data_IF_969429937313
#
_entry.id   IF_969429937313
#
_cell.length_a   1.000
_cell.length_b   1.000
_cell.length_c   1.000
_cell.angle_alpha   90.00
_cell.angle_beta   90.00
_cell.angle_gamma   90.00
#
_symmetry.space_group_name_H-M   'P 1'
#
loop_
_entity.id
_entity.type
_entity.pdbx_description
1 polymer ?
#
# COMPACT_ATOMS: atom_id res chain seq x y z
N UNK A 1 17.23 41.81 43.70
CA UNK A 1 16.94 43.08 43.21
C UNK A 1 15.88 42.64 41.69
N UNK A 2 14.98 42.52 41.50
CA UNK A 2 14.53 43.66 40.89
C UNK A 2 15.06 44.22 39.70
N UNK A 3 13.89 43.73 38.49
CA UNK A 3 13.63 44.88 37.67
C UNK A 3 12.39 44.57 36.63
N UNK A 4 11.35 44.90 36.84
CA UNK A 4 10.35 44.38 35.54
C UNK A 4 10.25 45.75 35.21
N UNK A 5 10.03 45.55 33.40
CA UNK A 5 8.87 46.47 33.07
C UNK A 5 8.52 45.43 31.50
N UNK A 6 7.03 45.20 31.57
CA UNK A 6 5.79 46.31 30.97
C UNK A 6 5.50 46.44 29.92
N UNK A 7 4.71 45.64 29.36
CA UNK A 7 3.74 45.83 28.39
C UNK A 7 3.09 46.99 27.49
N UNK A 8 2.98 46.82 26.15
CA UNK A 8 2.03 47.48 25.19
C UNK A 8 1.16 46.93 24.50
N UNK A 9 0.42 46.80 24.97
CA UNK A 9 -1.06 46.55 23.90
C UNK A 9 -1.86 47.67 22.38
N UNK A 10 -1.91 47.07 22.20
CA UNK A 10 -2.06 48.12 20.85
C UNK A 10 -3.35 47.19 20.14
N UNK A 11 -4.75 48.32 20.63
CA UNK A 11 -5.86 48.03 19.79
C UNK A 11 -6.02 48.76 18.11
N UNK A 12 -6.28 48.30 17.69
CA UNK A 12 -7.18 49.02 16.55
C UNK A 12 -8.69 49.08 16.66
N UNK A 13 -9.23 49.94 15.96
CA UNK A 13 -10.72 50.12 15.85
C UNK A 13 -11.33 49.78 14.57
N UNK A 14 -12.59 48.77 14.61
CA UNK A 14 -13.59 49.45 13.49
C UNK A 14 -13.49 50.67 13.00
N UNK A 15 -13.83 50.82 11.91
CA UNK A 15 -14.75 52.08 11.25
C UNK A 15 -15.52 51.52 10.18
N UNK A 16 -16.73 51.67 9.96
CA UNK A 16 -17.63 51.50 9.32
C UNK A 16 -18.20 52.47 8.50
N UNK A 17 -18.52 52.96 7.14
CA UNK A 17 -19.09 53.47 7.03
C UNK A 17 -20.33 53.12 5.96
N UNK A 18 -21.53 53.01 5.96
CA UNK A 18 -22.58 53.49 5.43
C UNK A 18 -22.63 54.42 4.54
N UNK A 19 -23.68 54.09 3.42
CA UNK A 19 -23.87 55.04 2.48
C UNK A 19 -25.49 54.61 2.20
N UNK A 20 -26.70 55.61 2.06
CA UNK A 20 -27.88 55.78 2.12
C UNK A 20 -28.82 55.96 0.89
N UNK A 21 -29.89 55.03 0.40
CA UNK A 21 -30.58 55.66 -0.65
C UNK A 21 -31.15 56.79 -0.51
N UNK A 22 -31.27 56.99 -2.33
CA UNK A 22 -32.93 58.18 -2.26
C UNK A 22 -33.23 57.66 -3.49
N UNK A 23 -34.47 57.55 -3.27
CA UNK A 23 -35.42 57.48 -4.33
C UNK A 23 -35.93 58.54 -4.86
N UNK A 24 -36.27 59.21 -6.64
CA UNK A 24 -36.92 59.87 -6.51
C UNK A 24 -37.55 59.04 -7.99
N UNK A 25 -39.15 59.51 -8.23
CA UNK A 25 -40.11 58.62 -9.20
C UNK A 25 -40.21 60.07 -10.19
N UNK A 26 -40.99 59.06 -11.09
CA UNK A 26 -41.77 59.54 -12.03
C UNK A 26 -41.53 59.26 -13.81
N UNK A 27 -42.76 58.68 -13.94
CA UNK A 27 -43.35 58.83 -15.33
C UNK A 27 -43.50 57.82 -16.29
N UNK A 28 -44.82 57.50 -16.55
CA UNK A 28 -45.19 56.48 -17.62
C UNK A 28 -44.79 57.38 -18.83
N UNK A 29 -44.13 56.17 -19.88
CA UNK A 29 -45.07 55.97 -21.24
C UNK A 29 -44.77 54.68 -22.07
N UNK A 30 -46.11 54.06 -22.38
CA UNK A 30 -46.31 53.21 -23.12
C UNK A 30 -45.84 53.08 -24.42
N UNK A 31 -44.89 52.16 -24.49
CA UNK A 31 -43.90 51.76 -26.03
C UNK A 31 -43.58 49.96 -25.66
N UNK A 32 -44.63 49.49 -26.68
CA UNK A 32 -44.58 48.28 -26.77
C UNK A 32 -43.30 48.09 -27.60
N UNK A 33 -42.77 47.27 -27.05
CA UNK A 33 -41.39 46.26 -28.36
C UNK A 33 -40.90 45.22 -27.65
N UNK A 34 -41.56 43.94 -28.48
CA UNK A 34 -41.53 42.76 -28.63
C UNK A 34 -40.20 42.23 -28.26
N UNK A 35 -39.88 41.71 -26.86
CA UNK A 35 -38.63 40.75 -26.51
C UNK A 35 -38.52 40.01 -27.51
N UNK A 36 -37.08 39.48 -27.99
CA UNK A 36 -36.79 38.12 -28.51
C UNK A 36 -36.92 37.25 -27.33
N UNK A 37 -37.76 36.53 -27.34
CA UNK A 37 -37.17 35.26 -26.57
C UNK A 37 -35.58 34.43 -26.99
N UNK A 38 -34.95 34.67 -25.63
CA UNK A 38 -33.81 34.48 -26.00
C UNK A 38 -33.92 32.46 -25.48
N UNK A 39 -33.91 31.53 -26.57
CA UNK A 39 -33.92 29.81 -26.90
C UNK A 39 -32.58 29.90 -25.90
N UNK A 40 -33.01 29.64 -24.63
CA UNK A 40 -32.04 28.68 -23.44
C UNK A 40 -31.55 27.68 -24.46
N UNK A 41 -30.67 26.94 -25.19
CA UNK A 41 -30.23 26.14 -25.23
C UNK A 41 -29.67 25.00 -24.48
N UNK A 42 -30.71 23.96 -24.07
CA UNK A 42 -30.24 23.09 -23.35
C UNK A 42 -28.96 22.58 -23.72
N UNK A 43 -27.85 22.62 -23.02
CA UNK A 43 -26.53 21.94 -23.01
C UNK A 43 -26.98 20.51 -22.96
N UNK A 44 -27.30 19.90 -23.93
CA UNK A 44 -26.95 18.33 -23.86
C UNK A 44 -25.68 17.72 -23.05
N UNK A 45 -25.68 17.53 -21.51
CA UNK A 45 -24.90 16.93 -21.36
C UNK A 45 -24.36 15.12 -21.64
N UNK A 46 -23.35 15.89 -22.36
CA UNK A 46 -22.87 14.39 -23.20
C UNK A 46 -22.79 13.35 -22.11
N UNK A 47 -23.38 12.31 -21.31
CA UNK A 47 -22.63 11.72 -20.65
C UNK A 47 -21.70 10.63 -21.10
N UNK A 48 -20.10 10.94 -20.52
CA UNK A 48 -19.23 9.81 -20.62
C UNK A 48 -19.47 8.75 -21.03
N UNK A 49 -19.33 7.99 -22.37
CA UNK A 49 -19.70 6.33 -22.99
C UNK A 49 -18.75 5.56 -21.25
N UNK A 50 -19.70 4.10 -20.93
CA UNK A 50 -19.54 3.39 -19.83
C UNK A 50 -18.25 3.10 -20.56
N UNK A 51 -17.32 2.61 -19.66
CA UNK A 51 -15.69 2.21 -20.42
C UNK A 51 -16.64 0.79 -20.65
N UNK A 52 -15.97 0.07 -21.58
CA UNK A 52 -16.18 -1.20 -22.11
C UNK A 52 -15.82 -2.35 -21.14
N UNK A 53 -16.61 -3.24 -20.62
CA UNK A 53 -16.88 -4.36 -19.26
C UNK A 53 -15.65 -4.49 -19.97
N UNK A 54 -14.51 -5.13 -18.21
CA UNK A 54 -13.23 -6.38 -18.65
C UNK A 54 -13.99 -8.04 -18.59
N UNK A 55 -13.71 -8.41 -19.63
CA UNK A 55 -14.19 -10.30 -19.76
C UNK A 55 -12.66 -10.62 -18.38
N UNK A 56 -13.29 -10.88 -17.65
CA UNK A 56 -12.78 -11.44 -16.25
C UNK A 56 -12.91 -12.87 -16.60
N UNK A 57 -12.01 -13.77 -15.71
CA UNK A 57 -12.16 -15.43 -15.65
C UNK A 57 -13.05 -15.73 -15.07
N UNK A 58 -13.44 -16.94 -15.69
CA UNK A 58 -15.07 -17.41 -14.77
C UNK A 58 -14.53 -17.54 -12.99
N UNK A 59 -15.71 -16.87 -12.79
CA UNK A 59 -15.57 -17.06 -10.86
C UNK A 59 -15.20 -16.44 -10.22
N UNK A 60 -14.30 -15.04 -11.57
CA UNK A 60 -14.21 -13.91 -10.48
C UNK A 60 -15.16 -12.85 -10.65
N UNK A 61 -15.25 -12.16 -9.48
CA UNK A 61 -16.02 -10.85 -9.59
C UNK A 61 -16.03 -10.28 -10.72
N UNK A 62 -17.26 -9.93 -11.57
CA UNK A 62 -16.92 -8.78 -12.11
C UNK A 62 -16.28 -6.95 -11.71
N UNK A 63 -15.32 -6.44 -12.54
CA UNK A 63 -14.80 -5.00 -12.52
C UNK A 63 -15.80 -4.14 -12.21
N UNK A 64 -15.52 -3.45 -11.15
CA UNK A 64 -17.32 -2.21 -11.44
C UNK A 64 -16.59 -1.10 -11.78
N UNK A 65 -15.49 -0.55 -11.94
CA UNK A 65 -14.69 0.74 -12.75
C UNK A 65 -13.12 -0.01 -13.30
N UNK A 66 -13.04 0.28 -14.95
CA UNK A 66 -11.79 -0.30 -15.37
C UNK A 66 -11.14 0.66 -15.77
N UNK A 67 -11.43 1.73 -15.03
CA UNK A 67 -10.66 2.79 -14.90
C UNK A 67 -9.89 3.21 -13.76
N UNK A 68 -10.54 2.19 -12.76
CA UNK A 68 -9.81 2.50 -11.61
C UNK A 68 -10.49 1.28 -10.46
N UNK A 69 -9.46 0.32 -10.04
CA UNK A 69 -9.27 -0.68 -9.64
C UNK A 69 -9.50 -0.48 -8.35
N UNK A 70 -9.38 0.45 -7.81
CA UNK A 70 -9.30 0.79 -6.04
C UNK A 70 -10.80 1.23 -6.00
N UNK A 71 -11.77 1.61 -7.18
CA UNK A 71 -12.91 2.56 -6.66
C UNK A 71 -13.49 1.26 -5.74
N UNK A 72 -13.81 0.60 -5.03
CA UNK A 72 -14.66 -0.54 -4.06
C UNK A 72 -13.50 -0.54 -3.01
N UNK A 73 -12.38 0.11 -3.06
CA UNK A 73 -11.08 0.37 -1.94
C UNK A 73 -11.64 1.86 -1.52
N UNK A 74 -12.26 2.52 -1.71
CA UNK A 74 -13.03 3.83 -1.07
C UNK A 74 -13.61 4.00 0.38
N UNK A 75 -13.13 4.34 0.88
CA UNK A 75 -13.90 4.60 2.20
C UNK A 75 -14.90 4.75 2.83
N UNK A 76 -15.72 4.09 3.55
CA UNK A 76 -17.00 3.57 3.78
C UNK A 76 -17.71 2.48 3.04
N UNK A 77 -16.78 1.87 2.14
CA UNK A 77 -17.33 1.09 1.07
C UNK A 77 -16.79 -0.64 1.59
N UNK A 78 -17.38 -1.05 2.50
CA UNK A 78 -16.94 -2.10 3.29
C UNK A 78 -17.50 -3.26 2.92
N UNK A 79 -17.29 -4.24 2.77
CA UNK A 79 -17.90 -5.33 2.71
C UNK A 79 -18.76 -6.13 3.50
N UNK A 80 -20.11 -6.81 3.50
CA UNK A 80 -21.08 -7.48 4.41
C UNK A 80 -20.53 -8.61 5.29
N UNK A 81 -19.38 -9.26 4.69
CA UNK A 81 -18.92 -9.93 5.48
C UNK A 81 -18.18 -9.60 7.00
N UNK A 82 -17.37 -8.37 6.79
CA UNK A 82 -16.61 -7.97 8.24
C UNK A 82 -17.59 -7.06 9.13
N UNK A 83 -18.38 -7.24 8.58
CA UNK A 83 -19.92 -6.41 9.60
C UNK A 83 -19.57 -7.43 11.01
N UNK A 84 -19.11 -6.44 12.16
CA UNK A 84 -18.95 -6.79 13.87
C UNK A 84 -17.89 -6.64 14.01
N UNK A 85 -16.68 -7.05 12.93
CA UNK A 85 -15.38 -7.52 13.00
C UNK A 85 -14.55 -6.37 14.10
N UNK A 86 -13.36 -6.81 15.11
CA UNK A 86 -12.40 -5.64 15.65
C UNK A 86 -12.28 -5.00 14.66
N UNK A 87 -12.26 -3.50 14.91
CA UNK A 87 -11.36 -2.45 14.81
C UNK A 87 -10.24 -2.53 15.51
N UNK A 88 -8.76 -3.18 14.19
CA UNK A 88 -7.56 -3.47 15.19
C UNK A 88 -6.47 -3.64 13.91
N UNK A 89 -4.93 -3.36 14.37
CA UNK A 89 -4.33 -3.76 13.04
C UNK A 89 -3.24 -4.38 14.22
N UNK A 90 -3.00 -5.69 13.44
CA UNK A 90 -2.32 -6.60 13.46
C UNK A 90 -0.75 -6.61 13.41
N UNK A 91 0.12 -7.14 14.09
CA UNK A 91 1.44 -6.78 13.68
C UNK A 91 2.25 -7.88 13.38
N UNK A 92 2.52 -8.67 12.94
CA UNK A 92 3.55 -9.72 13.03
C UNK A 92 5.06 -9.04 13.21
N UNK A 93 5.87 -10.15 14.36
CA UNK A 93 7.49 -9.72 14.78
C UNK A 93 7.78 -10.65 14.37
N UNK A 94 8.88 -10.62 13.10
CA UNK A 94 9.62 -11.71 12.60
C UNK A 94 10.43 -12.45 14.35
N UNK A 95 11.06 -11.52 14.87
CA UNK A 95 11.93 -12.12 15.76
C UNK A 95 11.25 -12.49 17.07
N UNK A 96 10.13 -11.83 17.34
CA UNK A 96 8.97 -12.13 18.63
C UNK A 96 8.26 -13.42 18.73
N UNK A 97 8.27 -13.90 17.24
CA UNK A 97 7.64 -14.98 16.78
C UNK A 97 6.19 -15.64 17.43
N UNK A 98 5.38 -13.40 17.29
CA UNK A 98 4.42 -13.29 18.22
C UNK A 98 3.71 -12.28 17.28
N UNK A 99 2.29 -11.78 17.28
CA UNK A 99 1.42 -10.82 16.89
C UNK A 99 1.50 -9.77 17.96
N UNK A 100 0.99 -8.28 17.33
CA UNK A 100 0.98 -6.98 18.51
C UNK A 100 -0.48 -6.76 18.23
N UNK A 101 -1.60 -6.94 18.81
CA UNK A 101 -2.75 -6.07 18.46
C UNK A 101 -2.72 -4.71 19.14
N UNK A 102 -2.50 -3.41 18.01
CA UNK A 102 -3.10 -1.95 18.58
C UNK A 102 -4.39 -1.80 17.89
N UNK A 103 -4.74 -1.06 19.30
CA UNK A 103 -6.16 -0.65 19.13
C UNK A 103 -6.03 1.15 18.52
N UNK A 104 -6.69 1.42 17.19
CA UNK A 104 -6.23 2.48 16.42
C UNK A 104 -7.11 3.75 17.18
N UNK A 105 -8.18 4.02 17.70
CA UNK A 105 -8.89 4.59 18.51
C UNK A 105 -7.94 5.30 19.85
N UNK A 106 -7.31 4.84 20.77
CA UNK A 106 -6.80 4.71 21.61
C UNK A 106 -4.34 5.12 21.42
N UNK A 107 -4.50 4.56 20.04
CA UNK A 107 -3.42 4.31 19.90
C UNK A 107 -1.84 3.36 20.64
N UNK A 108 -2.88 2.25 21.08
CA UNK A 108 -2.06 1.36 22.11
C UNK A 108 -1.74 0.15 21.19
N UNK A 109 -1.31 -0.78 21.95
CA UNK A 109 -1.23 -2.19 22.17
C UNK A 109 -2.15 -2.67 22.88
N UNK A 110 -3.44 -3.27 22.67
CA UNK A 110 -4.11 -3.80 23.54
C UNK A 110 -4.17 -5.19 23.68
N UNK A 111 -3.55 -6.07 22.79
CA UNK A 111 -3.05 -8.03 22.82
C UNK A 111 -2.05 -8.14 22.33
N UNK A 112 -2.10 -9.20 22.64
CA UNK A 112 0.02 -9.90 22.17
C UNK A 112 -0.38 -11.27 22.20
N UNK A 113 0.18 -12.23 21.60
CA UNK A 113 -0.34 -13.77 21.03
C UNK A 113 1.21 -14.37 20.46
N UNK A 114 1.50 -15.56 21.08
CA UNK A 114 2.53 -16.22 20.03
C UNK A 114 1.82 -16.71 18.82
N UNK A 115 2.72 -16.99 17.47
CA UNK A 115 2.34 -17.73 16.55
C UNK A 115 3.27 -18.76 16.12
N UNK A 116 3.27 -18.66 14.67
CA UNK A 116 4.64 -19.83 14.44
C UNK A 116 6.04 -19.19 13.86
N UNK A 117 6.64 -19.68 14.04
CA UNK A 117 8.55 -19.64 13.58
C UNK A 117 8.31 -17.79 12.54
N UNK A 118 8.46 -16.99 12.96
CA UNK A 118 9.62 -15.90 11.45
C UNK A 118 7.92 -15.55 10.73
N UNK A 119 6.99 -14.75 11.87
CA UNK A 119 6.18 -14.28 11.04
C UNK A 119 5.91 -13.08 10.39
N UNK A 120 5.88 -13.33 9.03
CA UNK A 120 6.06 -12.29 7.82
C UNK A 120 5.26 -11.43 7.79
N UNK A 121 3.83 -11.79 7.17
CA UNK A 121 2.45 -10.96 7.18
C UNK A 121 1.06 -11.41 7.43
N UNK A 122 0.29 -10.62 7.72
CA UNK A 122 -1.29 -11.13 7.82
C UNK A 122 -2.29 -10.71 7.37
N UNK A 123 -2.49 -11.41 6.26
CA UNK A 123 -3.36 -11.57 4.94
C UNK A 123 -4.24 -11.84 4.95
N UNK A 124 -5.96 -10.92 4.77
CA UNK A 124 -7.02 -11.14 5.02
C UNK A 124 -7.25 -12.61 3.95
N UNK A 125 -8.42 -13.72 4.50
CA UNK A 125 -8.95 -14.44 3.64
C UNK A 125 -9.78 -13.98 2.22
N UNK A 126 -10.00 -14.61 1.19
CA UNK A 126 -10.64 -13.88 -0.15
C UNK A 126 -12.14 -14.04 0.19
N UNK A 127 -12.62 -14.49 1.99
CA UNK A 127 -13.92 -14.32 1.94
C UNK A 127 -14.05 -13.35 2.90
N UNK A 128 -12.88 -12.69 3.45
CA UNK A 128 -12.94 -11.90 4.34
C UNK A 128 -13.25 -12.60 6.30
N UNK A 129 -13.18 -13.25 6.13
CA UNK A 129 -13.63 -13.92 7.38
C UNK A 129 -12.04 -14.79 8.33
N UNK A 130 -11.23 -15.02 7.87
CA UNK A 130 -10.30 -14.91 8.60
C UNK A 130 -8.87 -14.11 8.55
N UNK A 131 -8.25 -13.90 9.53
CA UNK A 131 -6.80 -12.82 8.98
C UNK A 131 -5.83 -14.23 9.67
N UNK A 132 -4.88 -14.53 8.27
CA UNK A 132 -3.89 -15.60 8.24
C UNK A 132 -2.60 -14.82 8.22
N UNK A 133 -2.10 -15.65 9.23
CA UNK A 133 -0.22 -15.10 9.86
C UNK A 133 0.81 -15.69 9.09
N UNK A 134 1.08 -15.19 8.22
CA UNK A 134 2.51 -16.38 7.44
C UNK A 134 3.55 -16.72 8.47
N UNK A 135 3.36 -17.62 8.98
CA UNK A 135 4.83 -18.12 9.65
C UNK A 135 6.15 -18.60 8.58
N UNK A 136 7.28 -18.17 8.03
CA UNK A 136 7.52 -18.91 7.01
C UNK A 136 8.93 -19.72 7.79
N UNK A 137 9.45 -19.56 9.17
CA UNK A 137 10.28 -20.07 9.77
C UNK A 137 11.83 -20.11 8.68
N UNK A 138 11.60 -19.03 7.99
CA UNK A 138 12.90 -18.85 7.47
C UNK A 138 13.70 -20.08 6.94
N UNK A 139 14.69 -21.03 7.65
CA UNK A 139 15.87 -21.60 7.13
C UNK A 139 15.27 -22.90 7.77
N UNK A 140 14.13 -23.22 8.36
CA UNK A 140 13.60 -24.26 8.89
C UNK A 140 12.63 -25.09 7.89
N UNK A 141 11.56 -26.21 8.31
CA UNK A 141 10.48 -27.28 7.55
C UNK A 141 9.59 -26.60 8.03
N UNK A 142 9.34 -26.25 9.46
CA UNK A 142 8.63 -25.97 9.99
C UNK A 142 7.60 -24.57 10.33
N UNK A 143 7.29 -24.32 8.95
CA UNK A 143 6.52 -23.14 8.27
C UNK A 143 4.88 -23.24 8.70
N UNK A 144 4.19 -22.55 9.14
CA UNK A 144 2.91 -22.52 9.17
C UNK A 144 1.85 -21.25 8.73
N UNK A 145 0.29 -21.94 8.57
CA UNK A 145 -0.18 -20.08 8.83
C UNK A 145 -1.05 -20.41 9.82
N UNK A 146 -1.53 -19.05 11.01
CA UNK A 146 -2.02 -18.78 12.10
C UNK A 146 -3.13 -18.26 11.69
N UNK A 147 -3.93 -18.62 11.72
CA UNK A 147 -6.06 -18.36 11.73
C UNK A 147 -5.97 -17.18 12.58
N UNK A 148 -6.59 -16.03 12.83
CA UNK A 148 -7.07 -15.24 13.81
C UNK A 148 -8.58 -15.34 13.27
N UNK A 149 -9.44 -15.09 14.10
CA UNK A 149 -10.81 -14.72 14.20
C UNK A 149 -11.21 -13.42 14.39
N UNK A 150 -10.77 -12.37 13.03
CA UNK A 150 -11.61 -10.90 13.41
C UNK A 150 -12.17 -10.31 14.00
N UNK A 151 -13.59 -11.10 14.74
CA UNK A 151 -14.52 -10.84 15.49
C UNK A 151 -13.84 -10.78 16.94
N UNK A 152 -13.27 -12.05 17.27
CA UNK A 152 -12.25 -11.98 18.98
C UNK A 152 -11.07 -11.30 18.98
N UNK A 153 -10.19 -11.21 17.56
CA UNK A 153 -8.79 -10.70 17.75
C UNK A 153 -8.19 -12.18 17.95
N UNK A 154 -8.77 -13.17 18.11
CA UNK A 154 -7.68 -14.05 19.00
C UNK A 154 -7.23 -15.44 17.82
N UNK A 155 -6.08 -16.23 17.91
CA UNK A 155 -5.94 -16.76 16.94
C UNK A 155 -6.25 -18.48 17.45
N UNK A 156 -6.56 -19.21 16.17
CA UNK A 156 -7.06 -20.11 15.97
C UNK A 156 -5.48 -21.21 15.97
N UNK A 157 -5.91 -22.31 16.12
CA UNK A 157 -4.79 -23.44 15.45
C UNK A 157 -4.11 -23.42 14.45
N UNK A 158 -3.02 -23.29 14.45
CA UNK A 158 -2.02 -22.96 13.34
C UNK A 158 -2.27 -24.59 11.89
N UNK A 159 -2.25 -24.17 11.06
CA UNK A 159 -1.83 -25.42 9.82
C UNK A 159 -0.76 -25.20 8.91
N UNK A 160 0.25 -26.26 9.20
CA UNK A 160 1.53 -26.53 9.08
C UNK A 160 1.34 -26.17 7.17
N UNK A 161 2.11 -25.44 6.87
CA UNK A 161 2.49 -25.19 5.39
C UNK A 161 3.79 -24.90 5.71
N UNK A 162 4.61 -25.41 4.00
CA UNK A 162 6.27 -25.21 4.10
C UNK A 162 6.57 -23.76 3.54
N UNK A 163 7.33 -23.28 4.83
CA UNK A 163 7.77 -21.92 3.92
C UNK A 163 7.00 -20.66 3.58
N UNK A 164 5.93 -20.47 4.30
CA UNK A 164 5.09 -19.44 3.87
C UNK A 164 5.50 -18.12 4.15
N UNK A 165 6.01 -17.85 3.15
CA UNK A 165 7.00 -15.90 3.10
C UNK A 165 5.44 -15.23 3.00
N UNK A 166 4.69 -15.57 2.31
CA UNK A 166 3.01 -14.52 2.02
C UNK A 166 2.01 -15.18 1.27
N UNK A 167 0.65 -14.97 1.76
CA UNK A 167 -0.32 -15.60 0.90
C UNK A 167 -1.22 -14.40 0.10
N UNK A 168 -1.54 -15.36 -1.08
CA UNK A 168 -2.53 -14.26 -2.03
C UNK A 168 -3.65 -15.60 -2.18
N UNK A 169 -4.43 -15.06 -2.60
CA UNK A 169 -5.64 -16.04 -3.09
C UNK A 169 -6.11 -15.79 -5.09
N UNK A 170 -6.46 -16.33 -5.59
CA UNK A 170 -6.84 -16.57 -6.83
C UNK A 170 -8.16 -15.67 -6.72
N UNK A 171 -8.09 -14.70 -7.98
CA UNK A 171 -9.17 -13.76 -8.35
C UNK A 171 -10.43 -14.28 -8.70
N UNK A 172 -10.82 -16.03 -8.59
CA UNK A 172 -11.64 -16.35 -8.57
C UNK A 172 -12.42 -17.04 -7.27
N UNK A 173 -11.32 -16.94 -6.38
CA UNK A 173 -11.29 -17.44 -5.26
C UNK A 173 -11.06 -18.75 -4.98
N UNK A 174 -10.61 -19.61 -5.84
CA UNK A 174 -10.70 -21.09 -5.37
C UNK A 174 -9.76 -21.76 -5.04
N UNK A 175 -8.47 -20.75 -4.39
CA UNK A 175 -7.27 -21.49 -4.31
C UNK A 175 -6.72 -20.16 -3.39
N UNK A 176 -6.15 -20.69 -2.09
CA UNK A 176 -4.89 -19.59 -1.46
C UNK A 176 -4.04 -20.12 -2.08
N UNK A 177 -2.97 -19.28 -2.53
CA UNK A 177 -1.83 -19.06 -3.08
C UNK A 177 -0.93 -18.64 -1.93
N UNK A 178 0.04 -19.94 -2.09
CA UNK A 178 1.46 -19.55 -0.53
C UNK A 178 2.42 -19.55 -2.00
N UNK A 179 3.01 -18.69 -0.88
CA UNK A 179 4.43 -18.24 -1.64
C UNK A 179 5.84 -18.85 -0.92
N UNK A 180 6.00 -20.19 -0.98
CA UNK A 180 6.78 -20.93 -0.57
C UNK A 180 8.76 -20.26 -1.42
N UNK A 181 8.86 -19.25 -0.90
CA UNK A 181 10.01 -18.54 -0.79
C UNK A 181 11.41 -19.55 -1.19
N UNK A 182 11.96 -19.70 -0.23
CA UNK A 182 12.96 -20.64 -0.41
C UNK A 182 12.78 -22.01 -0.95
N UNK A 183 11.87 -22.22 -1.63
CA UNK A 183 11.75 -23.14 -2.43
C UNK A 183 11.37 -23.07 -3.99
N UNK A 184 11.46 -22.22 -4.14
CA UNK A 184 10.63 -21.33 -5.35
C UNK A 184 10.17 -22.17 -6.06
N UNK A 185 8.58 -21.79 -5.52
CA UNK A 185 7.45 -22.50 -6.20
C UNK A 185 6.25 -21.72 -5.23
N UNK A 186 5.24 -21.92 -6.11
CA UNK A 186 4.04 -21.42 -5.59
C UNK A 186 3.36 -22.55 -5.27
N UNK A 187 2.78 -22.57 -3.63
CA UNK A 187 1.86 -23.86 -3.75
C UNK A 187 0.28 -23.17 -3.40
N UNK A 188 -0.67 -23.74 -4.37
CA UNK A 188 -2.42 -23.80 -4.59
C UNK A 188 -2.80 -24.68 -3.96
N UNK A 189 -3.88 -23.90 -2.80
CA UNK A 189 -4.27 -24.15 -1.68
C UNK A 189 -5.62 -24.14 -1.79
N UNK A 190 -6.84 -25.41 -1.03
CA UNK A 190 -8.11 -25.21 -0.67
C UNK A 190 -8.17 -23.69 0.17
N UNK A 191 -8.74 -22.71 -0.46
CA UNK A 191 -8.86 -21.64 0.69
C UNK A 191 -9.43 -21.64 2.04
N UNK A 192 -10.23 -22.49 2.25
CA UNK A 192 -10.77 -22.62 3.90
C UNK A 192 -9.84 -23.61 4.56
N UNK A 193 -9.28 -25.00 3.97
CA UNK A 193 -8.93 -26.28 4.62
C UNK A 193 -6.85 -25.91 4.82
N UNK A 194 -6.70 -24.93 4.09
CA UNK A 194 -5.69 -25.06 3.35
C UNK A 194 -4.61 -26.43 2.46
N UNK A 195 -5.66 -27.20 2.22
CA UNK A 195 -5.02 -28.09 1.48
C UNK A 195 -4.32 -28.42 0.42
N UNK A 196 -3.22 -28.91 0.16
CA UNK A 196 -3.09 -28.38 -1.11
C UNK A 196 -3.26 -29.51 -2.25
N UNK A 197 -3.74 -28.40 -3.70
CA UNK A 197 -4.41 -28.81 -4.81
C UNK A 197 -3.11 -29.30 -5.88
N UNK A 198 -2.03 -28.29 -6.10
CA UNK A 198 -0.91 -28.24 -7.17
C UNK A 198 0.01 -27.42 -6.64
N UNK A 199 1.16 -26.97 -7.50
CA UNK A 199 2.10 -26.30 -7.37
C UNK A 199 2.68 -26.23 -8.43
N UNK A 200 3.13 -24.52 -8.72
CA UNK A 200 3.42 -24.50 -9.88
C UNK A 200 4.97 -23.53 -9.24
N UNK A 201 6.39 -24.44 -9.77
CA UNK A 201 7.59 -24.32 -9.81
C UNK A 201 8.12 -22.97 -10.66
N UNK A 202 9.13 -22.20 -9.94
CA UNK A 202 9.31 -21.21 -10.45
C UNK A 202 11.07 -20.91 -10.13
N UNK A 203 11.76 -21.81 -11.26
CA UNK A 203 13.01 -21.98 -11.15
C UNK A 203 13.95 -21.17 -11.27
N UNK A 204 13.48 -19.90 -11.98
CA UNK A 204 14.00 -18.11 -12.28
C UNK A 204 14.13 -17.34 -11.59
N UNK A 205 12.95 -17.72 -10.26
CA UNK A 205 12.45 -16.97 -9.72
C UNK A 205 13.30 -17.16 -7.90
N UNK A 206 14.51 -16.76 -7.46
CA UNK A 206 15.00 -16.90 -6.81
C UNK A 206 14.32 -15.99 -5.45
N UNK A 207 13.47 -16.30 -4.56
CA UNK A 207 13.32 -15.34 -3.40
C UNK A 207 11.71 -14.50 -4.51
N UNK A 208 11.28 -15.55 -4.59
CA UNK A 208 9.20 -15.43 -4.77
C UNK A 208 8.70 -15.02 -4.06
N UNK A 209 8.46 -13.77 -4.12
CA UNK A 209 7.88 -12.77 -3.00
C UNK A 209 6.63 -12.10 -3.61
N UNK A 210 6.22 -11.06 -3.48
CA UNK A 210 5.26 -10.39 -3.61
C UNK A 210 5.23 -10.66 -5.25
N UNK A 211 3.37 -9.98 -4.88
CA UNK A 211 2.70 -9.86 -5.90
C UNK A 211 1.63 -9.45 -6.72
N UNK A 212 1.21 -9.12 -7.67
CA UNK A 212 -0.36 -8.30 -7.81
C UNK A 212 -0.80 -9.16 -9.09
N UNK A 213 -1.75 -8.79 -9.72
CA UNK A 213 -2.63 -9.69 -10.40
C UNK A 213 -3.53 -8.56 -11.41
N UNK A 214 -3.50 -9.37 -12.93
CA UNK A 214 -4.10 -8.60 -13.80
C UNK A 214 -5.68 -8.46 -13.98
N UNK A 215 -5.86 -7.13 -14.13
CA UNK A 215 -7.64 -6.92 -14.16
C UNK A 215 -8.54 -7.74 -14.66
N UNK A 216 -8.34 -8.41 -15.54
CA UNK A 216 -8.97 -9.82 -15.76
C UNK A 216 -8.72 -11.00 -15.01
N UNK A 217 -7.73 -11.09 -14.41
CA UNK A 217 -7.93 -12.42 -13.49
C UNK A 217 -7.05 -13.63 -14.09
N UNK A 218 -6.09 -13.15 -14.91
CA UNK A 218 -5.89 -14.15 -16.28
C UNK A 218 -3.97 -14.78 -15.44
N UNK A 219 -3.48 -13.53 -15.25
CA UNK A 219 -2.24 -13.81 -14.65
C UNK A 219 -2.04 -12.88 -13.62
N UNK A 220 -0.83 -13.05 -12.82
CA UNK A 220 0.11 -12.75 -11.69
C UNK A 220 1.24 -12.22 -11.63
N UNK A 221 1.78 -11.11 -11.77
CA UNK A 221 3.44 -10.84 -11.51
C UNK A 221 4.00 -10.86 -10.23
N UNK A 222 5.26 -11.48 -10.08
CA UNK A 222 5.83 -12.04 -8.88
C UNK A 222 6.99 -11.29 -8.75
N UNK A 223 7.33 -10.83 -7.81
CA UNK A 223 8.86 -10.19 -8.00
C UNK A 223 9.67 -11.50 -7.29
N UNK A 224 10.94 -11.41 -7.78
CA UNK A 224 11.66 -12.38 -7.74
C UNK A 224 13.62 -11.54 -7.22
N UNK A 225 13.61 -11.53 -5.21
CA UNK A 225 13.90 -10.63 -4.59
C UNK A 225 15.30 -10.79 -4.51
N UNK A 226 15.50 -12.23 -4.94
CA UNK A 226 17.24 -12.56 -4.80
C UNK A 226 17.51 -12.68 -6.13
N UNK A 227 16.91 -12.98 -7.43
CA UNK A 227 17.04 -13.20 -8.48
C UNK A 227 16.69 -11.79 -8.95
N UNK A 228 16.44 -10.44 -8.84
CA UNK A 228 16.42 -9.44 -9.65
C UNK A 228 15.58 -9.67 -10.75
N UNK A 229 14.14 -10.07 -11.01
CA UNK A 229 13.64 -10.09 -12.01
C UNK A 229 11.98 -9.93 -11.72
N UNK A 230 11.45 -10.58 -12.58
CA UNK A 230 9.90 -10.53 -12.13
C UNK A 230 9.57 -11.92 -12.54
N UNK A 231 8.52 -12.62 -12.58
CA UNK A 231 7.81 -13.86 -12.87
C UNK A 231 6.24 -13.71 -13.49
N UNK A 232 5.97 -13.59 -14.53
CA UNK A 232 4.73 -13.40 -15.08
C UNK A 232 4.32 -15.30 -15.03
N UNK A 233 3.15 -15.48 -14.22
CA UNK A 233 2.77 -16.85 -14.08
C UNK A 233 0.92 -16.48 -14.48
N UNK A 234 0.63 -17.74 -15.70
CA UNK A 234 -0.91 -17.64 -15.90
C UNK A 234 -1.50 -18.39 -15.27
N UNK A 235 -2.27 -17.98 -14.11
CA UNK A 235 -3.41 -18.98 -13.40
C UNK A 235 -4.19 -19.36 -13.99
N UNK A 236 -4.27 -19.50 -15.40
CA UNK A 236 -5.39 -20.31 -16.21
C UNK A 236 -4.74 -21.72 -16.17
N UNK A 237 -3.92 -21.25 -16.95
CA UNK A 237 -2.85 -22.58 -18.01
C UNK A 237 -1.94 -23.40 -16.66
N UNK A 238 -1.47 -22.48 -15.52
CA UNK A 238 -0.95 -22.74 -14.27
C UNK A 238 0.53 -23.20 -14.83
N UNK A 239 1.21 -22.18 -15.34
CA UNK A 239 2.30 -22.05 -15.60
C UNK A 239 3.18 -20.68 -15.84
N UNK A 240 4.45 -20.86 -15.60
CA UNK A 240 5.07 -19.74 -15.70
C UNK A 240 5.26 -19.04 -17.20
N UNK A 241 4.86 -18.01 -17.25
CA UNK A 241 5.24 -17.48 -18.78
C UNK A 241 6.42 -16.68 -19.22
N UNK A 242 6.73 -15.98 -18.45
CA UNK A 242 8.28 -15.27 -18.57
C UNK A 242 8.61 -14.98 -17.12
N UNK A 243 10.02 -14.81 -17.25
CA UNK A 243 11.35 -13.95 -16.33
C UNK A 243 11.17 -12.70 -17.35
N UNK A 244 10.97 -11.35 -16.45
CA UNK A 244 11.77 -10.07 -17.04
C UNK A 244 12.83 -9.73 -15.63
N UNK A 245 13.70 -9.42 -16.06
CA UNK A 245 15.19 -9.15 -15.34
C UNK A 245 14.93 -7.26 -15.39
N UNK A 246 15.06 -6.58 -14.45
CA UNK A 246 14.63 -5.30 -13.90
C UNK A 246 16.30 -4.51 -14.64
N UNK A 247 16.03 -3.57 -15.36
CA UNK A 247 17.03 -2.79 -15.65
C UNK A 247 17.80 -1.48 -14.26
N UNK A 248 18.46 -1.67 -14.15
CA UNK A 248 19.17 -0.86 -12.77
C UNK A 248 19.33 0.46 -13.19
N UNK A 249 19.01 1.57 -12.55
CA UNK A 249 19.30 3.02 -12.94
C UNK A 249 20.51 3.33 -13.04
N UNK A 250 20.99 4.49 -13.75
CA UNK A 250 22.21 4.74 -13.72
C UNK A 250 23.28 5.42 -12.25
N UNK A 251 21.86 5.84 -11.58
CA UNK A 251 22.43 6.00 -10.17
C UNK A 251 21.55 5.82 -9.04
N UNK A 252 21.74 5.42 -8.15
CA UNK A 252 20.85 5.50 -7.08
C UNK A 252 21.55 5.99 -5.46
N UNK A 253 20.85 5.97 -4.32
CA UNK A 253 20.87 6.95 -3.25
C UNK A 253 22.24 6.13 -3.17
N UNK A 254 22.97 6.92 -2.23
CA UNK A 254 24.34 6.69 -1.52
C UNK A 254 24.14 6.41 0.25
N UNK A 255 23.96 5.13 0.79
CA UNK A 255 23.69 4.59 1.93
C UNK A 255 25.09 4.90 2.74
N UNK A 256 24.65 6.35 4.11
CA UNK A 256 25.72 6.47 4.65
C UNK A 256 24.97 6.21 6.07
N UNK A 257 26.01 5.52 6.58
CA UNK A 257 25.81 5.14 7.60
C UNK A 257 25.60 6.13 9.20
N UNK A 258 24.79 6.05 10.09
CA UNK A 258 24.95 6.96 11.09
C UNK A 258 24.44 8.61 10.42
N UNK A 259 24.27 8.60 9.36
CA UNK A 259 24.00 10.02 8.83
C UNK A 259 22.21 9.77 9.47
N UNK A 260 21.79 10.64 10.87
CA UNK A 260 20.86 11.32 10.93
C UNK A 260 21.06 12.25 10.56
N UNK A 261 20.05 12.67 9.38
CA UNK A 261 19.34 13.91 8.43
C UNK A 261 18.25 14.37 9.25
N UNK A 262 18.72 15.55 9.66
CA UNK A 262 17.84 16.69 10.80
C UNK A 262 16.59 17.03 9.18
N UNK A 263 15.80 16.47 9.37
CA UNK A 263 14.68 16.60 8.52
C UNK A 263 13.92 18.15 8.53
N UNK A 264 14.19 19.32 8.00
CA UNK A 264 14.07 20.31 8.22
C UNK A 264 12.22 20.40 7.63
N UNK A 265 11.87 20.53 8.99
CA UNK A 265 10.17 20.68 8.56
C UNK A 265 9.78 19.02 8.84
N UNK A 266 8.61 18.89 7.87
CA UNK A 266 7.71 17.52 7.71
C UNK A 266 8.18 17.30 6.16
N UNK A 267 9.41 17.61 5.39
CA UNK A 267 10.16 17.02 4.07
C UNK A 267 11.19 16.75 4.20
N UNK A 268 11.44 14.86 3.76
CA UNK A 268 12.70 14.15 3.37
C UNK A 268 13.18 14.86 2.26
N UNK A 269 14.33 15.25 2.21
CA UNK A 269 15.30 15.62 1.29
C UNK A 269 16.10 14.47 1.10
N UNK A 270 15.95 13.79 -0.39
CA UNK A 270 16.68 12.97 -0.56
C UNK A 270 18.41 13.22 -0.53
N UNK A 271 18.96 12.09 0.15
CA UNK A 271 20.21 12.31 -0.42
C UNK A 271 21.39 12.31 -1.31
N UNK A 272 22.94 12.44 -0.81
CA UNK A 272 23.34 12.30 -2.19
C UNK A 272 23.70 10.77 -3.14
N UNK A 273 23.84 10.96 -4.10
CA UNK A 273 23.79 9.56 -5.27
C UNK A 273 25.35 9.39 -5.57
N UNK A 274 25.45 8.01 -5.44
CA UNK A 274 26.22 7.40 -6.49
C UNK A 274 26.15 7.00 -7.75
N UNK A 275 27.02 6.52 -8.13
CA UNK A 275 26.77 5.50 -9.34
C UNK A 275 26.34 4.21 -8.91
N UNK A 276 25.51 3.67 -9.59
CA UNK A 276 24.80 2.32 -9.30
C UNK A 276 25.88 1.47 -9.89
N UNK A 277 26.32 0.65 -8.70
CA UNK A 277 27.76 -0.18 -9.57
C UNK A 277 26.79 -1.95 -9.11
N UNK A 278 25.59 -1.25 -8.80
CA UNK A 278 25.07 -3.03 -8.51
C UNK A 278 23.79 -3.23 -9.92
N UNK A 279 23.94 -4.45 -10.62
CA UNK A 279 24.23 -5.14 -11.73
C UNK A 279 22.88 -5.89 -11.54
N UNK A 280 22.19 -6.08 -10.21
CA UNK A 280 20.85 -7.02 -9.52
C UNK A 280 20.54 -6.25 -8.62
N UNK A 281 18.77 -6.40 -9.54
CA UNK A 281 17.88 -5.60 -8.30
C UNK A 281 17.37 -6.45 -6.87
N UNK A 282 16.53 -6.20 -6.26
CA UNK A 282 16.20 -6.70 -5.48
C UNK A 282 14.64 -6.46 -5.30
N UNK A 283 13.95 -6.42 -5.95
CA UNK A 283 12.58 -5.95 -6.28
C UNK A 283 11.77 -6.79 -4.76
N UNK A 284 10.97 -5.89 -4.19
CA UNK A 284 9.65 -6.29 -3.06
C UNK A 284 8.70 -6.06 -3.26
N UNK A 285 8.14 -5.24 -2.91
CA UNK A 285 6.73 -5.02 -3.28
C UNK A 285 5.93 -4.72 -4.84
N UNK A 286 4.71 -4.88 -5.31
CA UNK A 286 4.36 -4.88 -6.53
C UNK A 286 2.77 -4.48 -6.73
N UNK A 287 2.18 -3.50 -7.05
CA UNK A 287 0.90 -2.91 -7.02
C UNK A 287 0.60 -2.57 -8.84
N UNK A 288 -0.46 -2.92 -9.06
CA UNK A 288 -1.42 -2.78 -10.36
C UNK A 288 -1.90 -1.32 -10.16
N UNK A 289 -1.56 -0.77 -11.68
CA UNK A 289 -1.85 0.83 -11.60
C UNK A 289 -3.77 0.13 -11.59
N UNK A 290 -4.16 1.78 -11.50
CA UNK A 290 -5.99 2.00 -11.29
C UNK A 290 -6.61 1.46 -12.48
N UNK A 291 -6.22 1.98 -13.81
CA UNK A 291 -6.05 1.23 -15.04
C UNK A 291 -5.88 -0.23 -15.51
N UNK A 292 -5.22 -0.75 -14.42
CA UNK A 292 -5.18 -2.26 -14.65
C UNK A 292 -4.05 -2.89 -15.53
N UNK A 293 -2.90 -1.54 -16.18
CA UNK A 293 -2.25 -1.93 -17.04
C UNK A 293 -0.72 -2.07 -16.85
N UNK A 294 -0.25 -1.07 -15.90
CA UNK A 294 0.91 -0.97 -15.16
C UNK A 294 1.14 -1.81 -14.09
N UNK A 295 2.35 -2.19 -14.02
CA UNK A 295 2.96 -2.67 -12.36
C UNK A 295 3.91 -1.90 -11.70
N UNK A 296 3.48 -1.29 -10.80
CA UNK A 296 4.64 -0.93 -9.81
C UNK A 296 5.54 -1.60 -9.09
N UNK A 297 7.00 -1.45 -8.94
CA UNK A 297 7.79 -2.63 -8.49
C UNK A 297 8.73 -2.06 -7.59
N UNK A 298 8.41 -1.87 -6.32
CA UNK A 298 9.86 -1.51 -5.06
C UNK A 298 11.05 -2.45 -5.58
N UNK A 299 12.33 -1.56 -5.58
CA UNK A 299 13.25 -2.23 -6.13
C UNK A 299 14.19 -1.81 -4.75
N UNK A 300 14.58 -2.50 -3.57
CA UNK A 300 15.39 -2.12 -3.00
C UNK A 300 16.93 -1.65 -3.17
N UNK A 301 17.55 -2.41 -3.95
CA UNK A 301 18.98 -1.81 -4.45
C UNK A 301 18.75 -0.96 -5.46
N UNK A 302 18.03 -0.64 -6.25
CA UNK A 302 17.60 0.35 -6.78
C UNK A 302 17.19 1.64 -6.26
N UNK A 303 16.63 1.77 -5.43
CA UNK A 303 16.21 3.15 -4.46
C UNK A 303 14.98 4.03 -4.97
N UNK A 304 14.00 3.08 -5.73
CA UNK A 304 13.17 3.39 -6.20
C UNK A 304 12.12 2.40 -7.29
N UNK A 305 11.12 2.53 -7.87
CA UNK A 305 10.12 2.31 -8.42
C UNK A 305 10.03 1.90 -9.50
N UNK A 306 10.65 0.31 -10.23
CA UNK A 306 10.31 -0.15 -11.90
C UNK A 306 8.78 0.22 -12.00
N UNK A 307 8.56 0.97 -13.66
CA UNK A 307 6.93 0.50 -14.17
C UNK A 307 7.17 -0.31 -14.72
N UNK A 308 6.43 -1.39 -15.34
CA UNK A 308 6.54 -2.59 -16.35
C UNK A 308 5.27 -2.66 -17.14
N UNK A 309 5.11 -2.58 -17.97
CA UNK A 309 3.94 -2.67 -18.42
C UNK A 309 3.33 -4.10 -18.67
N UNK A 310 1.92 -4.47 -18.02
CA UNK A 310 1.60 -5.79 -18.27
C UNK A 310 1.22 -6.90 -19.09
N UNK A 311 0.91 -5.88 -20.32
CA UNK A 311 0.79 -6.94 -21.29
C UNK A 311 1.82 -7.77 -21.99
N UNK A 312 2.88 -6.68 -22.50
CA UNK A 312 4.11 -6.56 -22.93
C UNK A 312 4.96 -7.41 -22.25
N UNK A 313 5.18 -7.30 -20.76
CA UNK A 313 6.08 -7.42 -19.54
C UNK A 313 7.23 -7.10 -19.98
N UNK A 314 7.29 -5.83 -20.33
CA UNK A 314 8.57 -4.51 -20.28
C UNK A 314 8.69 -3.82 -19.37
N UNK A 315 9.62 -3.49 -18.79
CA UNK A 315 9.76 -2.48 -17.89
C UNK A 315 9.55 -1.20 -19.67
N UNK A 316 8.88 -0.09 -18.87
CA UNK A 316 8.59 0.74 -19.24
C UNK A 316 8.93 2.01 -18.79
N UNK A 317 9.35 2.38 -17.53
CA UNK A 317 10.20 3.43 -16.58
C UNK A 317 10.40 2.98 -15.46
N UNK A 318 11.02 4.43 -14.58
CA UNK A 318 11.81 4.01 -13.05
C UNK A 318 11.58 5.51 -12.38
N UNK A 319 11.06 5.59 -11.13
CA UNK A 319 11.22 6.59 -10.33
C UNK A 319 11.65 6.61 -9.58
N UNK A 320 12.79 7.24 -9.20
CA UNK A 320 13.72 7.39 -8.02
C UNK A 320 12.98 7.85 -6.57
N UNK A 321 13.03 6.81 -5.86
CA UNK A 321 12.20 7.53 -4.14
C UNK A 321 13.12 7.58 -3.18
N UNK A 322 14.10 6.77 -2.39
CA UNK A 322 14.55 6.81 -1.47
C UNK A 322 14.88 5.55 -0.96
N UNK A 323 16.29 5.61 -0.15
CA UNK A 323 16.90 4.30 -0.03
C UNK A 323 16.54 3.38 0.26
N UNK A 324 16.48 1.87 0.31
CA UNK A 324 15.69 0.82 0.17
C UNK A 324 14.08 0.26 -0.11
N UNK A 325 13.33 1.06 -1.21
CA UNK A 325 12.24 1.18 -1.75
C UNK A 325 11.10 -0.32 -1.51
N UNK A 326 10.30 -0.14 -0.45
CA UNK A 326 10.34 -1.49 -0.40
C UNK A 326 8.39 -1.90 -0.48
N UNK A 327 7.43 -1.06 0.51
CA UNK A 327 6.03 -1.35 0.75
C UNK A 327 5.74 -0.24 -0.75
N UNK A 328 4.47 -0.82 -1.06
CA UNK A 328 3.33 0.05 -1.45
C UNK A 328 2.45 -0.47 -1.32
N UNK A 329 1.78 0.95 -1.35
CA UNK A 329 0.23 1.32 -0.72
C UNK A 329 -0.46 2.36 -1.77
N UNK A 330 -1.59 1.55 -2.17
CA UNK A 330 -2.60 2.34 -3.07
C UNK A 330 -3.44 3.59 -2.11
N UNK A 331 -3.78 4.89 -2.52
CA UNK A 331 -4.59 5.54 -1.42
C UNK A 331 -5.92 5.04 -2.09
N UNK A 332 -7.25 5.36 -1.01
CA UNK A 332 -8.17 4.68 -1.17
C UNK A 332 -8.94 5.27 -2.67
N UNK A 333 -8.88 6.62 -3.25
CA UNK A 333 -8.90 6.93 -4.27
C UNK A 333 -8.67 6.91 -5.65
N UNK A 334 -7.19 5.77 -5.96
CA UNK A 334 -7.13 5.32 -6.49
C UNK A 334 -6.03 6.65 -7.49
N UNK A 335 -5.58 8.07 -6.82
CA UNK A 335 -4.98 8.99 -7.47
C UNK A 335 -3.55 8.90 -6.96
N UNK A 336 -3.09 8.06 -5.47
CA UNK A 336 -1.58 8.10 -5.31
C UNK A 336 -1.28 7.05 -4.97
N UNK A 337 -0.06 6.65 -5.12
CA UNK A 337 0.95 5.34 -4.23
C UNK A 337 1.81 5.83 -3.57
N UNK A 338 2.06 5.57 -2.72
CA UNK A 338 2.97 5.63 -1.23
C UNK A 338 3.90 4.47 -1.35
N UNK A 339 4.99 5.21 -1.23
CA UNK A 339 6.11 4.10 -1.50
C UNK A 339 7.11 3.95 -0.54
N UNK A 340 6.68 3.32 0.87
CA UNK A 340 7.97 2.72 2.09
C UNK A 340 9.31 2.98 1.77
N UNK A 341 10.27 3.73 2.00
CA UNK A 341 11.33 3.13 1.86
C UNK A 341 12.49 2.78 3.00
N UNK A 342 12.73 1.96 3.77
CA UNK A 342 13.49 1.62 4.90
C UNK A 342 14.83 2.22 5.40
N UNK A 343 15.54 3.12 4.13
CA UNK A 343 16.59 3.79 4.50
C UNK A 343 18.13 2.24 4.48
N UNK A 344 17.68 1.99 4.31
CA UNK A 344 18.78 0.33 3.98
C UNK A 344 18.33 -0.36 2.96
N UNK A 345 19.60 -1.32 2.36
CA UNK A 345 19.91 -1.95 1.10
C UNK A 345 19.78 -3.57 2.07
N UNK A 346 19.88 -3.56 3.20
CA UNK A 346 19.89 -4.79 4.15
C UNK A 346 18.36 -5.56 4.08
N UNK A 347 18.36 -7.35 4.34
CA UNK A 347 16.95 -7.56 4.68
C UNK A 347 17.30 -7.68 6.07
N UNK A 348 18.15 -7.70 6.83
CA UNK A 348 18.33 -7.46 8.10
C UNK A 348 19.29 -6.84 8.77
N UNK A 349 19.39 -6.85 10.06
CA UNK A 349 20.59 -5.98 10.77
C UNK A 349 20.21 -4.68 11.17
N UNK A 350 21.13 -3.65 11.48
CA UNK A 350 20.35 -2.38 11.68
C UNK A 350 20.17 -1.38 10.82
N UNK A 351 18.94 -0.24 11.08
CA UNK A 351 18.38 0.78 10.22
C UNK A 351 20.05 1.59 10.24
N UNK A 352 20.66 1.88 8.77
CA UNK A 352 21.65 2.42 8.15
C UNK A 352 21.76 3.94 7.47
N UNK A 353 20.18 4.07 6.99
CA UNK A 353 20.13 5.57 6.72
C UNK A 353 18.80 6.21 7.18
N UNK A 354 18.20 6.92 6.66
CA UNK A 354 16.93 7.60 6.68
C UNK A 354 16.07 7.41 5.99
N UNK A 355 15.02 6.61 6.49
CA UNK A 355 14.30 6.32 5.88
C UNK A 355 12.66 7.00 5.83
N UNK A 356 11.56 6.98 4.96
CA UNK A 356 10.70 7.48 4.86
C UNK A 356 9.70 7.05 3.75
N UNK A 357 8.48 8.01 3.94
CA UNK A 357 7.18 7.88 2.54
C UNK A 357 7.49 8.95 1.46
N UNK A 358 7.26 8.27 0.44
CA UNK A 358 7.63 9.14 -1.11
C UNK A 358 5.54 9.00 -1.58
N UNK A 359 5.36 10.12 -2.02
CA UNK A 359 4.29 10.19 -2.59
C UNK A 359 4.14 10.49 -4.00
N UNK A 360 4.08 9.52 -4.84
CA UNK A 360 3.25 9.50 -6.09
C UNK A 360 2.50 9.43 -6.73
N UNK A 361 2.19 10.89 -7.44
CA UNK A 361 0.63 10.66 -8.09
C UNK A 361 0.83 9.54 -9.74
N UNK A 362 -0.46 8.57 -9.43
CA UNK A 362 -0.25 7.60 -10.68
C UNK A 362 -0.71 8.41 -12.02
N UNK A 363 -1.29 9.86 -12.19
CA UNK A 363 -1.40 9.81 -13.29
C UNK A 363 -0.37 10.57 -14.20
N UNK A 364 0.86 11.02 -13.45
CA UNK A 364 1.82 11.80 -13.97
C UNK A 364 3.07 10.51 -13.91
N UNK A 365 3.42 9.61 -13.00
CA UNK A 365 4.24 9.07 -12.33
C UNK A 365 4.92 9.88 -11.84
N UNK A 366 5.22 10.95 -11.25
CA UNK A 366 5.93 11.83 -10.45
C UNK A 366 6.08 11.77 -8.99
N UNK A 367 6.53 12.21 -8.03
CA UNK A 367 6.55 12.31 -7.07
C UNK A 367 6.38 13.62 -6.46
N UNK A 368 5.66 13.92 -5.76
CA UNK A 368 4.32 14.94 -5.60
C UNK A 368 4.79 15.02 -4.21
N UNK A 369 4.83 13.92 -2.94
CA UNK A 369 5.52 14.83 -1.68
C UNK A 369 6.63 13.70 -1.01
N UNK A 370 7.19 14.03 0.27
CA UNK A 370 7.99 13.11 0.52
C UNK A 370 7.85 13.17 2.26
N UNK A 371 7.93 12.38 3.05
CA UNK A 371 7.28 12.13 3.84
C UNK A 371 8.91 11.89 5.02
N UNK A 372 9.46 12.37 6.14
CA UNK A 372 10.57 12.16 7.17
C UNK A 372 9.99 11.62 8.46
N UNK A 373 10.64 10.93 8.58
CA UNK A 373 10.58 10.17 9.93
C UNK A 373 11.46 10.81 10.93
N UNK A 374 10.98 11.76 12.00
CA UNK A 374 12.05 12.23 12.87
C UNK A 374 13.01 11.37 13.41
N UNK A 375 14.48 11.97 13.55
CA UNK A 375 15.74 11.00 13.39
C UNK A 375 15.90 9.96 12.83
N UNK A 376 15.33 9.73 11.48
CA UNK A 376 15.31 8.62 10.79
C UNK A 376 14.56 7.32 10.93
N UNK A 377 13.98 6.88 10.46
CA UNK A 377 13.45 5.78 10.25
C UNK A 377 13.43 4.13 9.26
N UNK A 378 12.33 3.60 9.60
CA UNK A 378 12.44 2.26 8.76
C UNK A 378 11.15 2.05 8.01
N UNK A 379 10.45 2.63 7.62
CA UNK A 379 9.17 2.26 7.18
C UNK A 379 9.05 0.99 6.22
N UNK A 380 8.40 0.08 6.13
CA UNK A 380 8.14 -0.78 5.46
C UNK A 380 6.82 -1.21 5.25
N UNK A 381 5.96 -1.73 5.57
CA UNK A 381 4.64 -2.57 4.62
C UNK A 381 3.70 -2.31 5.83
N UNK A 382 2.58 -1.90 5.34
CA UNK A 382 1.24 -2.05 5.84
C UNK A 382 0.06 -1.77 4.95
N UNK A 383 -0.99 -0.71 5.90
CA UNK A 383 -2.23 -0.69 5.04
C UNK A 383 -2.47 1.12 5.15
N UNK A 384 -3.43 1.57 4.81
CA UNK A 384 -4.28 2.71 4.93
C UNK A 384 -5.41 2.47 6.13
N UNK A 385 -6.04 3.32 6.67
CA UNK A 385 -7.05 3.28 7.43
C UNK A 385 -8.12 3.14 6.55
N UNK A 386 -9.58 2.57 6.99
CA UNK A 386 -10.44 2.73 6.51
C UNK A 386 -11.26 3.31 5.80
N UNK A 387 -10.88 4.90 6.09
CA UNK A 387 -11.23 6.52 5.45
C UNK A 387 -9.90 7.17 4.75
N UNK A 388 -9.00 6.05 4.54
CA UNK A 388 -7.75 6.45 3.90
C UNK A 388 -7.05 7.89 4.94
N UNK A 389 -7.36 8.13 5.91
CA UNK A 389 -6.56 9.58 6.51
C UNK A 389 -5.32 9.24 6.68
N UNK A 390 -4.91 8.02 7.70
CA UNK A 390 -3.64 7.10 8.23
C UNK A 390 -2.76 5.98 7.29
N UNK A 391 -1.83 6.47 6.52
CA UNK A 391 -1.06 5.22 6.46
C UNK A 391 -0.60 5.09 7.62
N UNK A 392 -0.19 3.14 8.06
CA UNK A 392 -0.22 2.54 9.27
C UNK A 392 1.23 2.00 8.48
N UNK A 393 2.66 1.38 8.71
CA UNK A 393 3.47 0.73 8.23
C UNK A 393 4.34 0.52 9.93
N UNK A 394 4.79 -0.46 9.27
CA UNK A 394 5.59 -1.65 9.78
C UNK A 394 6.91 -0.58 10.04
N UNK A 395 7.69 -1.43 11.24
CA UNK A 395 9.09 -0.23 11.04
C UNK A 395 10.53 -1.35 11.79
N UNK A 396 10.89 -1.63 10.59
CA UNK A 396 11.50 -3.39 10.60
C UNK A 396 12.72 -3.04 11.41
N UNK A 397 13.30 -2.15 11.63
CA UNK A 397 14.67 -1.90 12.46
C UNK A 397 14.46 -1.09 13.47
N UNK A 398 13.27 -0.34 13.95
CA UNK A 398 12.76 0.45 14.80
C UNK A 398 12.09 -0.44 15.77
N UNK A 399 11.31 -1.26 15.53
CA UNK A 399 10.83 -1.66 16.74
C UNK A 399 9.51 -1.51 16.75
N UNK A 400 8.92 -0.62 16.32
CA UNK A 400 7.47 0.37 16.18
C UNK A 400 6.70 0.21 14.81
N UNK A 401 5.60 0.81 15.17
CA UNK A 401 4.61 0.79 13.99
C UNK A 401 4.63 2.62 13.87
N UNK A 402 4.55 3.13 12.60
CA UNK A 402 4.45 4.47 12.36
C UNK A 402 2.94 4.29 11.66
N UNK A 403 2.66 5.56 12.11
CA UNK A 403 0.96 6.29 11.77
C UNK A 403 1.70 7.64 11.23
N UNK A 404 1.38 8.30 9.42
CA UNK A 404 1.21 8.93 9.26
C UNK A 404 -0.13 9.32 8.69
N UNK A 405 0.08 10.87 8.70
CA UNK A 405 -1.39 11.02 8.36
C UNK A 405 -1.23 11.83 7.12
N UNK A 406 -2.04 10.95 5.84
CA UNK A 406 -1.87 11.10 4.86
C UNK A 406 -2.32 12.40 4.25
N UNK A 407 -2.90 13.65 4.18
CA UNK A 407 -2.32 14.57 4.29
C UNK A 407 -1.17 15.59 4.13
N UNK A 408 -0.83 15.58 5.65
CA UNK A 408 0.24 16.00 6.01
C UNK A 408 1.90 15.53 6.09
N UNK A 409 1.79 14.47 6.29
CA UNK A 409 2.71 13.48 6.48
C UNK A 409 3.13 13.40 8.57
N UNK A 410 2.25 14.16 8.75
CA UNK A 410 2.86 13.94 10.26
C UNK A 410 3.20 12.53 10.82
N UNK A 411 3.71 12.04 11.50
CA UNK A 411 4.06 10.80 11.78
C UNK A 411 3.94 10.76 13.37
N UNK A 412 3.83 9.75 13.88
CA UNK A 412 3.04 9.40 15.36
C UNK A 412 3.57 7.35 15.18
N UNK A 413 4.32 7.03 16.30
CA UNK A 413 4.90 5.82 16.50
C UNK A 413 4.28 4.95 17.68
N UNK A 414 4.39 3.46 17.50
CA UNK A 414 4.01 2.89 19.04
C UNK A 414 5.11 1.87 18.75
N UNK A 415 5.58 1.59 19.87
CA UNK A 415 6.28 0.59 20.33
C UNK A 415 5.54 -0.77 20.50
N UNK A 416 6.59 -2.02 19.52
CA UNK A 416 5.93 -2.86 19.05
C UNK A 416 7.06 -3.88 19.16
N UNK A 417 6.58 -5.59 19.25
CA UNK A 417 7.70 -6.43 19.16
C UNK A 417 8.82 -6.56 17.88
N UNK A 418 9.71 -7.50 17.94
CA UNK A 418 10.94 -7.32 17.46
C UNK A 418 10.71 -7.21 15.65
N UNK A 419 11.10 -6.92 14.74
CA UNK A 419 11.46 -7.50 13.15
C UNK A 419 10.12 -6.89 13.02
N UNK A 420 9.20 -5.79 13.26
CA UNK A 420 7.86 -5.78 12.83
C UNK A 420 7.98 -6.00 11.10
N UNK A 421 6.77 -6.88 10.76
CA UNK A 421 7.27 -6.82 8.88
C UNK A 421 5.49 -6.69 8.33
N UNK A 422 4.86 -7.47 7.93
CA UNK A 422 3.74 -7.03 6.68
C UNK A 422 2.44 -6.96 7.70
N UNK A 423 2.50 -5.68 8.57
CA UNK A 423 0.54 -5.84 9.50
C UNK A 423 -0.14 -5.55 8.58
N UNK A 424 -1.21 -5.42 9.11
CA UNK A 424 -2.63 -5.47 8.85
C UNK A 424 -3.51 -4.52 9.77
N UNK A 425 -4.01 -3.80 8.95
CA UNK A 425 -5.37 -2.81 9.27
C UNK A 425 -6.79 -3.20 9.03
N UNK A 426 -7.23 -3.72 10.06
CA UNK A 426 -8.47 -4.82 10.35
C UNK A 426 -9.74 -3.49 10.73
N UNK A 427 -11.16 -3.52 9.79
CA UNK A 427 -11.26 -3.89 8.61
C UNK A 427 -10.93 -2.95 7.83
N UNK A 428 -10.78 -3.71 6.17
CA UNK A 428 -10.65 -3.15 4.93
C UNK A 428 -11.77 -3.01 4.41
N UNK A 429 -11.67 -1.87 3.35
CA UNK A 429 -12.80 -1.84 2.23
C UNK A 429 -12.28 -2.57 1.12
N UNK A 430 -13.24 -2.81 0.42
CA UNK A 430 -13.16 -4.18 -0.46
C UNK A 430 -14.20 -5.25 -0.64
N UNK A 431 -14.61 -6.00 -1.62
CA UNK A 431 -15.36 -7.18 -1.42
C UNK A 431 -15.07 -8.51 -1.19
N UNK A 432 -13.80 -8.46 -1.66
CA UNK A 432 -12.87 -9.89 -1.31
C UNK A 432 -11.18 -9.47 -1.54
N UNK A 433 -10.55 -10.29 -0.63
CA UNK A 433 -9.40 -10.35 -0.79
C UNK A 433 -8.65 -10.78 -1.76
N UNK A 434 -7.65 -10.36 -2.19
CA UNK A 434 -6.21 -10.81 -3.11
C UNK A 434 -5.19 -11.29 -2.40
N UNK A 435 -5.19 -11.00 -1.40
CA UNK A 435 -4.03 -11.47 -0.23
C UNK A 435 -3.14 -9.80 0.16
N UNK A 436 -2.15 -10.72 0.60
CA UNK A 436 -1.13 -9.67 0.98
C UNK A 436 -1.82 -8.26 1.34
N UNK A 437 -0.97 -7.67 2.50
CA UNK A 437 -1.68 -6.40 3.61
C UNK A 437 -2.32 -5.72 3.51
N UNK A 438 -3.08 -5.93 1.38
CA UNK A 438 -4.54 -4.49 1.50
C UNK A 438 -4.67 -4.76 -0.20
N UNK A 439 -4.45 -6.20 -0.60
CA UNK A 439 -4.90 -6.21 -1.79
C UNK A 439 -6.25 -6.70 -1.77
N UNK A 440 -7.14 -5.40 -1.64
CA UNK A 440 -8.55 -5.80 -2.01
C UNK A 440 -9.56 -4.97 -2.83
N UNK A 441 -10.08 -5.86 -3.55
CA UNK A 441 -11.04 -5.16 -4.74
C UNK A 441 -12.52 -5.88 -4.34
#
# INVERSE_FOLDING_TARGET
MNGAVRKALGRWKLMGAGAAVAAAGGGLMLGGLLTPEAAVSAATTVQPAAAPAVAVVPGMPAVVDPRNLYSENAGGVLSAAVTGDLSRIYVPNLRGHDVYVIDPAIMKVVDKFKVGKSPQHIVPSWDLRTLWVTNNAERSNDGSLTPIDPRTGKPGPAVVVDNPYNLYFTPDGKSAVVVAEARKRLDFRDPQTMALQYSIATPGCSGVNHADFSIDGRYAIFTCEFAGTLAKIDLVERKVLAYLKLTMPATRFKEVPGAARTAIGKVWEPGPTEVCTVTKGMPQDIRISPDGKRFYVADMHADGVHIVDGESFTQVGFIQTGIGAHGLTPSRDGKRLFVANRGSHKIHGSKLGDGGVVVIDWSTDKVVARWAVPGGGSPDMGNLSIDGSHLWLAARYDDVVYRFDTRSGDVVQIKVGAEPHGLTVWPQPGRYSLGHTGNMR
#
